data_IF_443855342292
#
_entry.id   IF_443855342292
#
_cell.length_a   1.000
_cell.length_b   1.000
_cell.length_c   1.000
_cell.angle_alpha   90.00
_cell.angle_beta   90.00
_cell.angle_gamma   90.00
#
_symmetry.space_group_name_H-M   'P 1'
#
loop_
_entity.id
_entity.type
_entity.pdbx_description
1 polymer ?
#
# COMPACT_ATOMS: atom_id res chain seq x y z
N UNK A 1 11.77 6.25 7.27
CA UNK A 1 12.52 6.09 8.28
C UNK A 1 11.78 7.95 8.52
N UNK A 2 11.62 7.91 9.72
CA UNK A 2 11.31 9.01 10.68
C UNK A 2 11.24 8.75 11.92
N UNK A 3 11.40 10.30 12.77
CA UNK A 3 11.60 10.40 14.15
C UNK A 3 10.11 9.61 14.95
N UNK A 4 10.16 8.61 16.01
CA UNK A 4 9.34 8.27 16.47
C UNK A 4 7.68 9.13 16.99
N UNK A 5 7.77 10.61 16.81
CA UNK A 5 6.51 10.86 17.40
C UNK A 5 5.76 11.28 16.19
N UNK A 6 6.49 11.28 14.82
CA UNK A 6 5.57 10.96 13.49
C UNK A 6 5.03 9.79 12.67
N UNK A 7 5.70 8.84 13.58
CA UNK A 7 5.46 7.53 12.98
C UNK A 7 4.41 7.53 12.37
N UNK A 8 2.87 7.24 12.66
CA UNK A 8 1.55 6.70 12.87
C UNK A 8 0.81 7.89 11.86
N UNK A 9 1.54 9.25 11.95
CA UNK A 9 0.41 10.16 11.26
C UNK A 9 1.59 9.56 9.58
N UNK A 10 2.62 9.38 9.80
CA UNK A 10 3.69 9.05 8.12
C UNK A 10 2.89 7.44 8.07
N UNK A 11 2.81 6.96 9.15
CA UNK A 11 1.15 5.38 8.38
C UNK A 11 0.67 5.52 7.41
N UNK A 12 -0.41 6.65 8.17
CA UNK A 12 -1.38 7.46 7.69
C UNK A 12 -1.42 7.74 6.70
N UNK A 13 -0.55 8.33 6.32
CA UNK A 13 -0.14 9.03 4.86
C UNK A 13 0.47 8.26 3.73
N UNK A 14 0.78 7.31 4.35
CA UNK A 14 1.72 6.07 3.31
C UNK A 14 0.13 4.93 2.71
N UNK A 15 -0.54 5.08 3.81
CA UNK A 15 -1.85 4.50 3.63
C UNK A 15 -2.61 4.95 2.42
N UNK A 16 -2.91 6.28 2.67
CA UNK A 16 -3.29 7.10 1.85
C UNK A 16 -3.12 7.22 0.83
N UNK A 17 -1.34 7.54 0.97
CA UNK A 17 -0.48 6.96 -1.56
C UNK A 17 -0.99 6.30 -1.53
N UNK A 18 -1.72 4.90 -1.16
CA UNK A 18 -1.66 3.53 -1.99
C UNK A 18 -3.71 4.02 -2.45
N UNK A 19 -4.29 4.31 -1.21
CA UNK A 19 -5.45 4.77 -1.59
C UNK A 19 -5.47 5.70 -3.04
N UNK A 20 -4.95 6.13 -3.10
CA UNK A 20 -5.05 7.66 -4.02
C UNK A 20 -4.26 6.92 -5.11
N UNK A 21 -4.14 5.74 -5.41
CA UNK A 21 -3.77 4.79 -6.85
C UNK A 21 -4.55 3.98 -6.95
N UNK A 22 -5.47 3.47 -6.26
CA UNK A 22 -6.43 2.89 -6.54
C UNK A 22 -7.67 3.59 -6.91
N UNK A 23 -7.71 4.73 -6.22
CA UNK A 23 -9.00 5.50 -6.46
C UNK A 23 -8.72 6.42 -7.95
N UNK A 24 -7.38 6.35 -8.34
CA UNK A 24 -6.92 7.12 -9.82
C UNK A 24 -7.42 5.68 -10.69
N UNK A 25 -6.80 4.30 -9.92
CA UNK A 25 -7.05 3.39 -11.31
C UNK A 25 -8.77 2.84 -11.24
N UNK A 26 -9.59 3.62 -10.68
CA UNK A 26 -11.10 3.40 -10.50
C UNK A 26 -11.09 2.14 -10.08
N UNK A 27 -10.59 1.22 -9.12
CA UNK A 27 -10.59 0.05 -8.74
C UNK A 27 -11.07 -0.01 -7.86
N UNK A 28 -12.22 -0.97 -7.50
CA UNK A 28 -13.08 -0.95 -6.30
C UNK A 28 -11.91 -1.42 -5.10
N UNK A 29 -11.86 -0.95 -3.69
CA UNK A 29 -10.65 -1.76 -2.72
C UNK A 29 -11.09 -1.52 -1.70
N UNK A 30 -10.83 -2.23 -0.74
CA UNK A 30 -10.83 -2.22 0.85
C UNK A 30 -9.88 -2.15 1.38
N UNK A 31 -9.92 -1.49 2.82
CA UNK A 31 -8.72 -1.13 3.77
C UNK A 31 -9.14 -2.32 5.16
N UNK A 32 -7.87 -3.37 5.17
CA UNK A 32 -7.76 -4.09 6.95
C UNK A 32 -7.06 -3.54 7.11
N UNK A 33 -7.30 -3.13 8.83
CA UNK A 33 -6.60 -3.20 9.74
C UNK A 33 -6.66 -4.62 10.31
N UNK A 34 -4.86 -5.03 10.16
CA UNK A 34 -4.52 -6.61 10.44
C UNK A 34 -4.89 -6.61 12.39
N UNK A 35 -5.47 -7.53 12.70
CA UNK A 35 -5.71 -8.27 13.66
C UNK A 35 -3.96 -8.56 14.19
N UNK A 36 -3.37 -8.90 15.74
CA UNK A 36 -2.79 -9.30 16.36
C UNK A 36 -1.97 -10.94 15.74
N UNK A 37 -2.87 -11.55 15.59
CA UNK A 37 -2.28 -13.00 15.32
C UNK A 37 -2.32 -12.80 13.32
N UNK A 38 -2.56 -12.17 12.67
CA UNK A 38 -2.12 -12.02 10.99
C UNK A 38 -1.42 -10.77 11.17
N UNK A 39 -0.40 -10.20 11.66
CA UNK A 39 0.60 -9.22 11.57
C UNK A 39 1.60 -10.00 11.38
N UNK A 40 2.98 -9.63 10.86
CA UNK A 40 3.81 -10.08 11.11
C UNK A 40 4.93 -9.79 11.82
N UNK A 41 5.71 -10.57 12.58
CA UNK A 41 6.16 -10.76 13.50
C UNK A 41 6.82 -9.76 13.75
N UNK A 42 7.14 -8.67 12.92
CA UNK A 42 8.24 -7.64 13.61
C UNK A 42 7.24 -6.63 13.44
N UNK A 43 6.38 -6.39 12.95
CA UNK A 43 5.44 -4.76 12.90
C UNK A 43 4.64 -4.61 13.88
N UNK A 44 3.76 -3.55 14.28
CA UNK A 44 3.53 -2.83 15.68
C UNK A 44 2.03 -2.65 15.05
N UNK A 45 2.02 -2.12 14.03
CA UNK A 45 0.31 -2.08 12.78
C UNK A 45 0.80 -2.20 11.36
N UNK A 46 -0.49 -2.77 10.78
CA UNK A 46 -0.22 -2.86 9.28
C UNK A 46 -2.02 -2.91 9.24
N UNK A 47 -1.73 -2.29 7.64
CA UNK A 47 -2.56 -2.38 6.76
C UNK A 47 -2.67 -2.83 5.59
N UNK A 48 -3.59 -3.61 5.07
CA UNK A 48 -3.56 -4.41 4.12
C UNK A 48 -4.80 -3.36 3.32
N UNK A 49 -4.26 -3.61 1.94
CA UNK A 49 -5.31 -2.99 0.74
C UNK A 49 -5.88 -3.93 0.05
N UNK A 50 -6.83 -4.59 0.01
CA UNK A 50 -7.24 -5.59 -0.98
C UNK A 50 -8.50 -4.55 -2.42
N UNK A 51 -7.92 -5.16 -3.55
CA UNK A 51 -9.15 -5.14 -4.83
C UNK A 51 -9.88 -6.39 -4.81
N UNK A 52 -11.28 -6.13 -5.20
CA UNK A 52 -11.59 -7.31 -6.18
C UNK A 52 -11.70 -7.52 -7.26
N UNK A 53 -11.31 -8.76 -7.42
CA UNK A 53 -10.88 -10.02 -8.43
C UNK A 53 -12.60 -10.45 -8.55
N UNK A 54 -12.99 -9.76 -9.81
CA UNK A 54 -14.73 -10.22 -10.22
C UNK A 54 -14.38 -11.65 -11.19
N UNK A 55 -13.26 -12.08 -11.80
CA UNK A 55 -13.18 -13.77 -12.03
C UNK A 55 -12.98 -14.46 -10.86
N UNK A 56 -12.42 -14.31 -10.07
CA UNK A 56 -12.54 -14.96 -8.63
C UNK A 56 -13.33 -14.95 -7.75
N UNK A 57 -14.41 -13.47 -7.52
CA UNK A 57 -15.35 -13.63 -6.61
C UNK A 57 -14.83 -13.46 -5.21
N UNK A 58 -13.75 -12.76 -5.09
CA UNK A 58 -12.97 -12.46 -4.05
C UNK A 58 -11.97 -11.15 -3.54
N UNK A 59 -11.62 -10.65 -2.71
CA UNK A 59 -10.45 -9.39 -2.49
C UNK A 59 -9.55 -9.98 -2.55
N UNK A 60 -8.54 -9.77 -3.20
CA UNK A 60 -6.96 -9.59 -3.59
C UNK A 60 -6.13 -8.65 -2.64
N UNK A 61 -5.29 -8.90 -1.68
CA UNK A 61 -3.97 -8.22 -1.14
C UNK A 61 -3.48 -7.84 -2.57
N UNK A 62 -3.03 -6.49 -2.72
CA UNK A 62 -2.39 -5.25 -3.46
C UNK A 62 -1.12 -4.73 -3.10
N UNK A 63 -1.59 -4.16 -1.81
CA UNK A 63 -0.52 -3.79 -0.45
C UNK A 63 -0.36 -3.97 0.62
N UNK A 64 0.16 -3.60 1.43
CA UNK A 64 0.46 -4.28 3.12
C UNK A 64 1.48 -3.11 3.97
N UNK A 65 0.76 -2.37 4.38
CA UNK A 65 1.47 -1.15 4.78
C UNK A 65 1.80 -1.24 6.50
N UNK A 66 2.94 -0.95 7.14
CA UNK A 66 3.55 -1.48 8.15
C UNK A 66 4.22 -0.38 8.69
N UNK A 67 4.06 0.05 10.12
CA UNK A 67 4.68 0.34 11.15
C UNK A 67 5.52 -0.82 12.03
N UNK A 68 6.56 -0.32 11.79
CA UNK A 68 7.30 -1.28 12.70
C UNK A 68 8.41 -0.96 14.21
N UNK A 69 7.87 0.53 14.44
CA UNK A 69 8.22 1.42 15.78
C UNK A 69 10.00 1.20 15.50
N UNK A 70 10.51 1.10 17.01
CA UNK A 70 12.49 0.84 16.75
C UNK A 70 12.22 -0.42 16.83
N UNK A 71 11.34 -1.05 16.19
CA UNK A 71 12.06 -3.04 16.15
C UNK A 71 12.90 -2.91 15.15
N UNK A 72 13.04 -2.89 13.98
CA UNK A 72 14.49 -2.58 13.03
C UNK A 72 15.36 -1.65 13.38
N UNK A 73 14.92 -0.78 13.47
CA UNK A 73 15.88 0.11 14.05
C UNK A 73 16.61 0.09 15.04
N UNK A 74 16.44 -0.80 16.23
CA UNK A 74 17.15 -1.28 17.32
C UNK A 74 17.95 -2.22 17.05
N UNK A 75 17.95 -3.12 15.63
CA UNK A 75 19.22 -4.30 15.28
C UNK A 75 19.75 -3.54 14.40
N UNK A 76 19.57 -2.68 14.00
CA UNK A 76 20.36 -2.39 12.64
C UNK A 76 21.16 -0.97 13.55
N UNK A 77 20.75 -0.66 14.85
CA UNK A 77 21.71 0.68 15.67
C UNK A 77 21.14 2.15 14.52
N UNK A 78 19.80 1.93 14.15
CA UNK A 78 19.53 3.35 13.18
C UNK A 78 19.21 4.31 14.00
N UNK A 79 19.68 5.43 14.18
CA UNK A 79 19.85 6.50 15.38
C UNK A 79 19.69 7.97 14.62
N UNK A 80 18.76 8.52 15.14
CA UNK A 80 18.82 10.44 15.35
C UNK A 80 19.72 10.65 16.37
N UNK A 81 20.22 12.11 16.00
CA UNK A 81 20.65 12.71 17.00
C UNK A 81 19.80 14.07 17.51
N UNK A 82 19.09 13.69 18.51
CA UNK A 82 18.22 15.19 19.30
C UNK A 82 19.39 16.28 19.83
N UNK A 83 18.53 17.44 19.25
CA UNK A 83 19.39 18.94 19.29
C UNK A 83 19.66 18.61 21.05
N UNK A 84 20.51 18.80 22.33
CA UNK A 84 21.16 19.32 23.22
C UNK A 84 21.15 17.89 24.20
N UNK A 85 20.69 16.72 22.84
CA UNK A 85 20.76 15.11 23.89
C UNK A 85 21.13 14.15 23.14
N UNK A 86 20.53 12.97 23.67
CA UNK A 86 21.70 11.83 23.50
C UNK A 86 20.77 11.10 22.33
N UNK A 87 21.09 10.32 21.28
CA UNK A 87 21.17 9.73 20.39
C UNK A 87 19.58 8.95 20.52
N UNK A 88 18.55 9.15 19.61
CA UNK A 88 17.41 8.34 19.87
C UNK A 88 17.23 7.44 19.02
N UNK A 89 16.87 5.81 18.99
CA UNK A 89 16.40 5.47 17.50
C UNK A 89 15.04 6.17 16.67
N UNK A 90 15.29 5.98 15.56
CA UNK A 90 14.18 5.91 14.30
C UNK A 90 13.21 4.76 14.63
N UNK A 91 11.96 5.63 14.04
CA UNK A 91 11.00 4.54 13.65
C UNK A 91 10.76 4.30 12.33
N UNK A 92 10.99 2.83 11.79
CA UNK A 92 10.75 1.92 10.44
C UNK A 92 9.31 1.81 9.95
N UNK A 93 8.95 2.04 8.65
CA UNK A 93 7.96 1.68 8.23
C UNK A 93 8.09 1.41 6.60
N UNK A 94 7.42 0.60 6.08
CA UNK A 94 7.57 0.00 4.57
C UNK A 94 5.90 0.17 4.03
N UNK A 95 5.90 0.23 3.01
CA UNK A 95 4.50 -0.14 2.37
C UNK A 95 4.90 -0.94 0.33
N UNK A 96 4.02 -1.89 0.75
CA UNK A 96 4.32 -1.75 -1.24
C UNK A 96 3.55 -0.83 -1.76
N UNK A 97 4.04 -0.78 -2.77
CA UNK A 97 2.79 0.28 -3.12
C UNK A 97 1.65 -0.31 -4.06
N UNK A 98 1.67 -1.16 -4.59
CA UNK A 98 0.97 -2.32 -5.28
C UNK A 98 1.75 -3.15 -6.01
N UNK A 99 0.72 -4.56 -6.00
CA UNK A 99 1.41 -5.61 -6.37
C UNK A 99 0.96 -5.71 -8.22
N UNK A 100 1.97 -5.26 -8.55
CA UNK A 100 1.79 -5.18 -10.35
C UNK A 100 0.84 -6.77 -10.92
N UNK A 101 0.73 -7.92 -10.20
CA UNK A 101 0.01 -8.77 -11.33
C UNK A 101 -1.47 -8.59 -10.42
N UNK A 102 -1.45 -8.46 -9.72
CA UNK A 102 -2.94 -8.23 -9.20
C UNK A 102 -3.75 -7.38 -9.61
N UNK A 103 -3.04 -6.01 -9.89
CA UNK A 103 -3.52 -5.00 -10.15
C UNK A 103 -4.07 -4.64 -11.97
N UNK A 104 -2.99 -5.58 -12.49
CA UNK A 104 -3.54 -5.80 -14.02
C UNK A 104 -4.22 -7.15 -13.90
N UNK A 105 -4.78 -7.87 -13.32
CA UNK A 105 -5.54 -8.95 -13.11
C UNK A 105 -6.92 -7.93 -12.91
N UNK A 106 -6.82 -6.98 -11.66
CA UNK A 106 -8.17 -6.94 -11.28
C UNK A 106 -8.48 -5.13 -12.35
N UNK A 107 -7.75 -5.37 -13.31
CA UNK A 107 -8.24 -4.12 -14.15
C UNK A 107 -8.70 -4.82 -15.51
N UNK A 108 -8.29 -5.57 -16.28
CA UNK A 108 -8.72 -6.70 -17.10
C UNK A 108 -9.85 -7.33 -16.62
N UNK A 109 -9.72 -7.76 -15.27
CA UNK A 109 -11.15 -8.25 -14.95
C UNK A 109 -12.66 -7.45 -14.63
N UNK A 110 -12.57 -5.95 -13.91
CA UNK A 110 -13.02 -5.46 -13.77
C UNK A 110 -13.80 -4.68 -14.71
N UNK A 111 -13.00 -3.97 -15.67
CA UNK A 111 -13.48 -3.41 -16.78
C UNK A 111 -13.51 -4.12 -17.73
N UNK A 112 -14.23 -5.31 -18.20
CA UNK A 112 -14.67 -6.13 -19.29
C UNK A 112 -15.92 -5.53 -20.35
N UNK A 113 -16.05 -4.89 -21.01
CA UNK A 113 -17.21 -4.63 -21.72
C UNK A 113 -17.27 -5.74 -23.11
N UNK A 114 -18.50 -5.45 -24.05
CA UNK A 114 -19.20 -6.41 -25.30
C UNK A 114 -18.07 -6.02 -26.09
N UNK A 115 -17.48 -4.55 -25.84
CA UNK A 115 -16.32 -4.21 -27.01
C UNK A 115 -15.04 -4.73 -27.10
N UNK A 116 -14.62 -4.83 -25.60
CA UNK A 116 -13.25 -5.13 -25.41
C UNK A 116 -12.97 -4.31 -23.81
N UNK A 117 -11.66 -4.25 -23.56
CA UNK A 117 -11.83 -4.02 -22.09
C UNK A 117 -11.20 -2.84 -21.93
N UNK A 118 -11.81 -1.54 -21.29
CA UNK A 118 -11.58 -0.34 -21.22
C UNK A 118 -10.48 0.02 -19.82
N UNK A 119 -10.02 1.37 -20.37
CA UNK A 119 -8.73 1.45 -19.15
C UNK A 119 -9.31 2.53 -18.38
N UNK A 120 -8.40 2.56 -17.25
CA UNK A 120 -8.69 4.21 -16.79
C UNK A 120 -8.45 5.21 -17.02
N UNK A 121 -8.66 6.24 -16.85
CA UNK A 121 -8.60 7.28 -17.87
C UNK A 121 -6.77 7.62 -17.60
N UNK A 122 -6.54 7.66 -16.11
CA UNK A 122 -4.55 7.72 -15.90
C UNK A 122 -3.73 6.61 -16.68
N UNK A 123 -4.26 5.89 -17.03
CA UNK A 123 -3.22 4.97 -17.75
C UNK A 123 -3.47 5.48 -19.40
N UNK A 124 -4.02 6.01 -19.92
CA UNK A 124 -4.38 6.26 -21.46
C UNK A 124 -2.71 7.24 -22.31
N UNK A 125 -2.53 8.33 -21.45
CA UNK A 125 -0.98 8.42 -22.16
C UNK A 125 0.20 7.78 -21.74
N UNK A 126 -0.04 6.28 -20.99
CA UNK A 126 1.13 5.34 -20.72
C UNK A 126 1.00 4.20 -22.28
N UNK A 127 -0.25 4.03 -21.93
CA UNK A 127 -0.71 2.68 -23.42
C UNK A 127 -0.72 3.42 -24.73
N UNK A 128 -0.91 4.40 -24.51
CA UNK A 128 -1.76 5.28 -26.04
C UNK A 128 -2.98 4.77 -26.57
N UNK A 129 -3.83 4.13 -25.94
CA UNK A 129 -4.89 3.53 -26.42
C UNK A 129 -5.78 3.51 -25.18
N UNK A 130 -6.88 4.00 -24.88
CA UNK A 130 -8.51 3.66 -24.16
C UNK A 130 -8.79 2.31 -23.82
N UNK A 131 -8.62 1.39 -25.17
CA UNK A 131 -9.17 0.21 -24.44
C UNK A 131 -8.66 -0.75 -25.60
N UNK A 132 -8.59 -1.89 -24.55
CA UNK A 132 -8.09 -3.69 -25.39
C UNK A 132 -9.03 -3.70 -25.72
N UNK A 133 -8.81 -4.13 -27.54
CA UNK A 133 -9.49 -5.25 -28.21
C UNK A 133 -10.02 -4.30 -29.44
#
# INVERSE_FOLDING_TARGET
LTQPENSYAAHEAMVGHVEKLLQLLELPYRVLRLCGGDMGFTSALTYDLEVWSAAQGRWLEVSSVSNFEAFQANRLKCRYKVEGGKTQLLHTLNGSALALPRIVAALLENNQTPQGIRLPAVLHSYCGFAQIG
#
